data_IF_806650790502
#
_entry.id   IF_806650790502
#
_cell.length_a   1.000
_cell.length_b   1.000
_cell.length_c   1.000
_cell.angle_alpha   90.00
_cell.angle_beta   90.00
_cell.angle_gamma   90.00
#
_symmetry.space_group_name_H-M   'P 1'
#
loop_
_entity.id
_entity.type
_entity.pdbx_description
1 polymer ?
#
# COMPACT_ATOMS: atom_id res chain seq x y z
N UNK A 1 -29.11 -41.46 -4.57
CA UNK A 1 -27.62 -40.32 -4.55
C UNK A 1 -27.84 -39.68 -5.41
N UNK A 2 -28.35 -38.26 -4.88
CA UNK A 2 -28.37 -37.08 -5.74
C UNK A 2 -26.63 -36.31 -5.97
N UNK A 3 -26.89 -36.53 -7.20
CA UNK A 3 -25.42 -35.37 -7.69
C UNK A 3 -25.75 -33.84 -7.03
N UNK A 4 -24.63 -33.51 -6.05
CA UNK A 4 -24.44 -32.06 -5.95
C UNK A 4 -23.68 -31.50 -7.40
N UNK A 5 -24.19 -30.63 -8.34
CA UNK A 5 -24.26 -29.83 -9.17
C UNK A 5 -23.43 -28.79 -8.85
N UNK A 6 -21.91 -28.67 -8.59
CA UNK A 6 -20.89 -27.21 -8.01
C UNK A 6 -21.83 -26.38 -8.75
N UNK A 7 -22.37 -25.24 -7.94
CA UNK A 7 -21.92 -24.03 -8.85
C UNK A 7 -21.20 -23.26 -9.41
N UNK A 8 -21.12 -22.66 -10.29
CA UNK A 8 -20.11 -22.13 -11.09
C UNK A 8 -19.67 -21.16 -9.63
N UNK A 9 -18.56 -21.39 -9.46
CA UNK A 9 -17.60 -20.25 -8.83
C UNK A 9 -17.22 -19.15 -9.62
N UNK A 10 -18.11 -18.02 -8.52
CA UNK A 10 -17.84 -16.35 -9.21
C UNK A 10 -16.36 -15.82 -9.56
N UNK A 11 -16.03 -16.51 -10.35
CA UNK A 11 -14.42 -15.84 -10.78
C UNK A 11 -14.95 -13.61 -11.71
N UNK A 12 -15.82 -13.46 -10.48
CA UNK A 12 -16.21 -12.58 -10.34
C UNK A 12 -15.70 -10.42 -9.46
N UNK A 13 -14.97 -11.38 -9.01
CA UNK A 13 -14.19 -10.26 -7.77
C UNK A 13 -13.35 -9.05 -8.66
N UNK A 14 -12.66 -9.60 -9.87
CA UNK A 14 -11.90 -8.63 -10.53
C UNK A 14 -12.48 -7.40 -11.00
N UNK A 15 -13.84 -7.46 -11.87
CA UNK A 15 -14.08 -6.11 -12.97
C UNK A 15 -14.73 -4.87 -11.93
N UNK A 16 -15.96 -5.44 -10.96
CA UNK A 16 -16.62 -4.53 -10.46
C UNK A 16 -16.15 -3.53 -9.26
N UNK A 17 -14.71 -4.14 -8.54
CA UNK A 17 -13.91 -4.17 -7.79
C UNK A 17 -12.83 -2.88 -8.90
N UNK A 18 -12.40 -3.12 -9.59
CA UNK A 18 -11.74 -2.46 -10.59
C UNK A 18 -12.52 -1.03 -10.99
N UNK A 19 -14.10 -1.52 -11.67
CA UNK A 19 -14.63 -0.30 -11.72
C UNK A 19 -15.27 0.61 -10.96
N UNK A 20 -15.52 0.24 -9.84
CA UNK A 20 -15.63 0.90 -8.41
C UNK A 20 -14.44 1.85 -8.52
N UNK A 21 -13.21 0.91 -8.60
CA UNK A 21 -12.02 2.12 -8.16
C UNK A 21 -11.81 3.07 -9.68
N UNK A 22 -12.08 2.67 -10.79
CA UNK A 22 -12.20 3.56 -12.20
C UNK A 22 -13.27 4.81 -11.48
N UNK A 23 -13.96 4.58 -10.92
CA UNK A 23 -14.99 5.89 -10.70
C UNK A 23 -14.72 6.97 -9.46
N UNK A 24 -13.95 6.46 -8.92
CA UNK A 24 -12.99 6.72 -7.84
C UNK A 24 -12.16 7.81 -8.09
N UNK A 25 -11.14 7.41 -9.09
CA UNK A 25 -9.99 7.47 -9.36
C UNK A 25 -9.54 8.32 -10.16
N UNK A 26 -10.59 8.09 -11.41
CA UNK A 26 -10.70 8.08 -12.79
C UNK A 26 -9.71 7.28 -14.08
N UNK A 27 -9.00 7.39 -14.80
CA UNK A 27 -8.27 6.74 -15.63
C UNK A 27 -7.04 7.61 -14.94
N UNK A 28 -5.81 6.75 -15.57
CA UNK A 28 -4.39 6.78 -15.63
C UNK A 28 -4.13 8.13 -16.16
N UNK A 29 -3.10 9.24 -16.08
CA UNK A 29 -2.91 10.12 -16.96
C UNK A 29 -2.00 9.53 -18.16
N UNK A 30 -1.65 10.26 -18.95
CA UNK A 30 -0.80 10.27 -19.90
C UNK A 30 1.05 9.61 -19.16
N UNK A 31 1.52 8.76 -19.74
CA UNK A 31 2.68 8.73 -19.20
C UNK A 31 3.86 9.78 -19.46
N UNK A 32 4.20 10.42 -18.85
CA UNK A 32 5.29 11.63 -18.75
C UNK A 32 6.07 10.65 -20.17
N UNK A 33 7.06 11.99 -20.80
CA UNK A 33 7.99 11.81 -21.96
C UNK A 33 9.32 11.59 -20.88
N UNK A 34 10.25 10.30 -21.68
CA UNK A 34 11.38 10.41 -21.03
C UNK A 34 12.28 11.81 -20.84
N UNK A 35 12.25 12.17 -22.00
CA UNK A 35 12.59 13.54 -22.06
C UNK A 35 12.76 14.54 -20.69
N UNK A 36 11.41 14.53 -20.37
CA UNK A 36 10.96 15.41 -19.13
C UNK A 36 10.95 14.55 -17.57
N UNK A 37 11.79 13.79 -17.96
CA UNK A 37 11.98 12.70 -16.47
C UNK A 37 13.62 13.15 -15.81
N UNK A 38 13.36 13.59 -14.50
CA UNK A 38 15.12 13.33 -14.29
C UNK A 38 15.10 12.33 -13.05
N UNK A 39 16.57 12.19 -12.93
CA UNK A 39 16.60 10.40 -12.13
C UNK A 39 17.00 11.60 -10.72
N UNK A 40 16.10 10.85 -9.82
CA UNK A 40 16.42 10.82 -8.47
C UNK A 40 17.97 10.69 -7.93
N UNK A 41 18.82 11.49 -7.39
CA UNK A 41 19.90 11.19 -6.48
C UNK A 41 19.81 11.04 -5.12
N UNK A 42 20.16 9.97 -4.52
CA UNK A 42 20.11 9.58 -3.35
C UNK A 42 21.19 10.19 -2.31
N UNK A 43 20.47 11.53 -1.48
CA UNK A 43 21.33 12.32 -0.81
C UNK A 43 21.89 11.21 0.43
N UNK A 44 23.19 11.71 0.67
CA UNK A 44 24.21 11.23 1.50
C UNK A 44 23.42 10.95 2.69
N UNK A 45 23.13 9.90 3.27
CA UNK A 45 22.27 9.65 4.86
C UNK A 45 23.09 9.77 5.78
N UNK A 46 22.30 10.06 6.67
CA UNK A 46 22.59 11.22 7.50
C UNK A 46 22.50 10.60 8.84
N UNK A 47 23.79 9.69 9.13
CA UNK A 47 23.86 8.67 10.32
C UNK A 47 23.18 8.85 11.59
N UNK A 48 23.04 10.11 12.02
CA UNK A 48 22.34 10.18 12.95
C UNK A 48 21.21 9.88 12.60
N UNK A 49 19.72 9.84 11.59
CA UNK A 49 18.80 9.48 11.51
C UNK A 49 18.42 7.47 11.76
N UNK A 50 19.93 6.92 11.53
CA UNK A 50 19.65 6.17 11.75
C UNK A 50 19.98 5.54 13.54
N UNK A 51 20.62 6.52 13.72
CA UNK A 51 21.10 6.31 15.55
C UNK A 51 19.54 6.11 16.51
N UNK A 52 19.64 5.02 17.29
CA UNK A 52 18.62 4.55 17.90
C UNK A 52 18.40 5.95 19.26
N UNK A 53 17.52 6.31 19.16
CA UNK A 53 16.92 7.52 19.91
C UNK A 53 16.16 6.85 21.34
N UNK A 54 16.54 6.67 22.32
CA UNK A 54 15.86 5.83 23.17
C UNK A 54 14.55 6.78 23.92
N UNK A 55 14.49 7.95 23.62
CA UNK A 55 13.88 8.94 24.18
C UNK A 55 12.27 9.24 23.03
N UNK A 56 12.99 8.81 21.77
CA UNK A 56 11.64 8.84 20.86
C UNK A 56 11.55 7.53 20.57
N UNK A 57 11.99 6.19 20.73
CA UNK A 57 11.30 5.21 20.77
C UNK A 57 10.47 4.70 22.08
N UNK A 58 10.44 5.17 23.33
CA UNK A 58 9.06 5.18 23.94
C UNK A 58 7.81 5.93 23.58
N UNK A 59 7.74 7.20 22.80
CA UNK A 59 6.61 7.54 22.14
C UNK A 59 6.00 6.96 21.12
N UNK A 60 6.80 6.62 20.24
CA UNK A 60 6.53 5.19 19.27
C UNK A 60 5.96 3.92 19.68
N UNK A 61 6.85 3.21 21.00
CA UNK A 61 6.21 2.25 21.71
C UNK A 61 4.70 2.13 22.55
N UNK A 62 4.66 3.43 22.99
CA UNK A 62 3.51 3.54 23.59
C UNK A 62 1.76 3.17 22.57
N UNK A 63 1.98 3.80 21.31
CA UNK A 63 1.15 3.72 20.65
C UNK A 63 0.89 1.97 20.08
N UNK A 64 1.73 1.21 20.18
CA UNK A 64 1.80 0.15 19.68
C UNK A 64 1.41 -0.87 20.71
N UNK A 65 1.62 -0.31 22.24
CA UNK A 65 1.57 -0.84 23.28
C UNK A 65 -0.31 -1.12 23.81
N UNK A 66 -0.60 0.63 22.97
CA UNK A 66 -2.42 0.26 23.45
C UNK A 66 -2.69 -0.56 22.32
N UNK A 67 -2.55 -0.27 20.94
CA UNK A 67 -2.59 -0.49 19.81
C UNK A 67 -2.75 -2.90 19.89
N UNK A 68 -1.87 -3.30 20.98
CA UNK A 68 -1.73 -4.70 21.12
C UNK A 68 -2.45 -5.25 22.70
N UNK A 69 -2.88 -4.12 23.49
CA UNK A 69 -3.68 -3.65 24.82
C UNK A 69 -2.68 -4.36 26.07
N UNK A 70 -1.42 -4.67 25.66
CA UNK A 70 -0.30 -4.20 26.67
C UNK A 70 0.06 -2.89 27.68
#
# INVERSE_FOLDING_TARGET
MRAVVRAPEAEGGGDGAAAARRARFGHLPERVRFEDMVEEQVAPKDPARDAYAAAGSFISSSCLALDLGL
#
